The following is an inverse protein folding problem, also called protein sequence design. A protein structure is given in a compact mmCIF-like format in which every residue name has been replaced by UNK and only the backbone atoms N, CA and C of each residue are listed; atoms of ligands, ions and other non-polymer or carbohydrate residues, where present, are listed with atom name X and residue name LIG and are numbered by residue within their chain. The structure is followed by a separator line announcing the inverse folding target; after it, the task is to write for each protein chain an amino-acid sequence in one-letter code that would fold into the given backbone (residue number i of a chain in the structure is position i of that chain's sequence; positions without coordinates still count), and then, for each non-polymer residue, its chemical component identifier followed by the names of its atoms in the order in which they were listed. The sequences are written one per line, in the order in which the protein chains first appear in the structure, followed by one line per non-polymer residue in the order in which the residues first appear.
data_IF_595299345374
#
_entry.id   IF_595299345374
#
_cell.length_a   1.000
_cell.length_b   1.000
_cell.length_c   1.000
_cell.angle_alpha   90.00
_cell.angle_beta   90.00
_cell.angle_gamma   90.00
#
_symmetry.space_group_name_H-M   'P 1'
#
loop_
_entity.id
_entity.type
_entity.pdbx_description
1 polymer ?
#
# COMPACT_ATOMS: atom_id res chain seq x y z
N UNK A 1 3.64 -29.03 18.27
CA UNK A 1 2.54 -28.11 17.53
C UNK A 1 3.63 -26.70 16.79
N UNK A 2 2.64 -26.81 15.93
CA UNK A 2 3.39 -25.65 15.41
C UNK A 2 2.12 -24.07 15.95
N UNK A 3 2.98 -23.03 16.44
CA UNK A 3 2.37 -22.07 17.16
C UNK A 3 1.31 -21.49 15.48
N UNK A 4 -0.06 -21.50 16.57
CA UNK A 4 -0.96 -20.69 15.46
C UNK A 4 -0.42 -19.36 14.68
N UNK A 5 0.08 -18.93 15.53
CA UNK A 5 0.66 -17.17 14.88
C UNK A 5 2.77 -17.63 15.07
N UNK A 6 3.20 -16.91 14.55
CA UNK A 6 4.61 -16.91 14.41
C UNK A 6 5.13 -15.69 14.71
N UNK A 7 6.44 -15.11 15.33
CA UNK A 7 7.11 -14.12 16.14
C UNK A 7 6.94 -13.33 15.03
N UNK A 8 6.85 -11.88 14.69
CA UNK A 8 7.41 -11.18 14.09
C UNK A 8 9.26 -10.91 13.98
N UNK A 9 9.79 -11.68 12.92
CA UNK A 9 10.84 -11.05 12.88
C UNK A 9 11.29 -9.68 12.49
N UNK A 10 10.66 -8.66 12.28
CA UNK A 10 10.95 -7.16 12.05
C UNK A 10 11.15 -6.47 13.14
N UNK A 11 11.70 -5.33 13.66
CA UNK A 11 11.83 -4.77 14.42
C UNK A 11 10.52 -3.90 14.65
N UNK A 12 9.87 -3.79 15.80
CA UNK A 12 8.49 -2.99 15.75
C UNK A 12 8.64 -1.42 14.84
N UNK A 13 8.02 -1.18 14.08
CA UNK A 13 7.61 0.00 13.63
C UNK A 13 7.18 1.15 14.74
N UNK A 14 8.45 1.38 15.80
CA UNK A 14 7.93 2.55 16.50
C UNK A 14 7.71 3.56 15.76
N UNK A 15 6.73 4.36 16.12
CA UNK A 15 6.39 5.32 15.63
C UNK A 15 7.17 6.71 15.54
N UNK A 16 8.33 6.90 14.66
CA UNK A 16 9.04 7.55 14.59
C UNK A 16 7.81 9.12 14.71
N UNK A 17 7.75 10.32 15.58
CA UNK A 17 6.81 11.13 15.53
C UNK A 17 7.41 12.22 14.10
N UNK A 18 8.19 11.75 13.54
CA UNK A 18 8.14 12.29 11.83
C UNK A 18 7.10 11.51 11.07
N UNK A 19 6.72 10.72 11.00
CA UNK A 19 5.86 10.07 10.27
C UNK A 19 3.98 10.65 10.22
N UNK A 20 3.87 11.12 11.71
CA UNK A 20 2.87 11.37 12.16
C UNK A 20 2.60 13.02 12.25
N UNK A 21 3.90 13.50 11.82
CA UNK A 21 4.08 15.17 11.74
C UNK A 21 4.06 15.10 9.79
N UNK A 22 4.60 14.19 9.16
CA UNK A 22 4.39 14.07 7.78
C UNK A 22 2.98 13.96 7.12
N UNK A 23 2.40 13.59 7.69
CA UNK A 23 0.94 13.13 7.08
C UNK A 23 0.24 14.18 7.67
N UNK A 24 -0.10 15.54 8.46
CA UNK A 24 -0.52 16.47 8.96
C UNK A 24 -0.19 17.63 7.61
N UNK A 25 1.26 18.09 7.46
CA UNK A 25 1.50 18.86 6.27
C UNK A 25 0.41 18.75 5.06
N UNK A 26 0.30 17.07 4.99
CA UNK A 26 -0.37 17.25 3.29
C UNK A 26 -1.45 17.05 3.15
N UNK A 27 -2.40 17.23 4.57
CA UNK A 27 -3.65 17.50 4.64
C UNK A 27 -4.21 18.55 4.92
N UNK A 28 -3.20 20.08 5.37
CA UNK A 28 -4.04 20.78 4.82
C UNK A 28 -3.50 21.88 3.80
N UNK A 29 -3.57 20.93 2.74
CA UNK A 29 -3.78 21.49 1.01
C UNK A 29 -4.85 21.27 0.46
N UNK A 30 -5.71 20.99 0.79
CA UNK A 30 -6.95 21.57 0.08
C UNK A 30 -8.62 21.89 0.49
N UNK A 31 -8.73 22.73 0.06
CA UNK A 31 -9.91 23.56 0.36
C UNK A 31 -11.45 22.43 0.88
N UNK A 32 -11.87 22.42 1.73
CA UNK A 32 -13.17 21.61 2.64
C UNK A 32 -14.49 22.34 1.77
N UNK A 33 -14.19 22.91 0.91
CA UNK A 33 -15.31 23.08 0.35
C UNK A 33 -15.54 21.99 -1.46
N UNK A 34 -14.66 21.32 -1.67
CA UNK A 34 -14.04 20.30 -2.71
C UNK A 34 -14.30 19.02 -2.81
N UNK A 35 -14.03 19.00 -1.29
CA UNK A 35 -14.09 17.29 -0.45
C UNK A 35 -15.01 16.74 -0.81
N UNK A 36 -16.73 17.44 -0.90
CA UNK A 36 -18.10 16.88 -1.45
C UNK A 36 -18.05 16.10 -2.51
N UNK A 37 -17.25 16.22 -3.55
CA UNK A 37 -17.32 15.82 -4.99
C UNK A 37 -16.42 15.26 -5.60
N UNK A 38 -15.26 15.03 -4.46
CA UNK A 38 -13.84 14.31 -4.62
C UNK A 38 -13.94 13.28 -4.65
N UNK A 39 -13.36 12.19 -5.97
CA UNK A 39 -13.03 10.59 -5.69
C UNK A 39 -11.53 10.39 -4.80
N UNK A 40 -11.13 10.49 -3.79
CA UNK A 40 -10.35 10.49 -3.31
C UNK A 40 -8.97 9.28 -4.25
N UNK A 41 -9.62 8.11 -4.42
CA UNK A 41 -8.79 7.49 -5.02
C UNK A 41 -8.37 7.75 -6.35
N UNK A 42 -9.38 8.13 -7.02
CA UNK A 42 -8.77 9.42 -8.41
C UNK A 42 -7.72 10.48 -7.94
N UNK A 43 -7.78 11.17 -6.76
CA UNK A 43 -6.92 12.09 -6.59
C UNK A 43 -5.87 11.51 -6.07
N UNK A 44 -5.56 10.22 -5.22
CA UNK A 44 -4.31 9.61 -4.83
C UNK A 44 -3.65 9.09 -6.22
N UNK A 45 -4.35 8.74 -7.14
CA UNK A 45 -3.92 8.34 -8.57
C UNK A 45 -3.37 9.34 -8.99
N UNK A 46 -4.02 10.92 -8.92
CA UNK A 46 -3.20 11.60 -9.62
C UNK A 46 -2.11 11.86 -9.11
N UNK A 47 -1.81 12.39 -7.59
CA UNK A 47 -0.55 12.48 -6.51
C UNK A 47 0.38 11.45 -6.96
N UNK A 48 0.62 10.20 -7.36
CA UNK A 48 1.08 9.40 -7.95
C UNK A 48 1.68 9.72 -9.31
N UNK A 49 0.57 10.48 -9.88
CA UNK A 49 0.95 10.12 -11.44
C UNK A 49 1.62 11.91 -11.85
N UNK A 50 2.18 12.80 -10.60
CA UNK A 50 2.80 13.50 -10.16
C UNK A 50 4.29 13.31 -9.83
N UNK A 51 4.69 12.20 -9.32
CA UNK A 51 5.84 12.12 -8.84
C UNK A 51 6.29 10.76 -9.73
N UNK A 52 7.59 10.93 -10.19
CA UNK A 52 8.17 10.16 -10.98
C UNK A 52 8.51 8.73 -11.03
N UNK A 53 8.60 8.33 -9.47
CA UNK A 53 8.99 7.41 -9.01
C UNK A 53 8.24 6.37 -8.98
N UNK A 54 7.05 6.92 -8.15
CA UNK A 54 5.65 6.52 -8.79
C UNK A 54 4.72 6.05 -9.36
N UNK A 55 4.79 6.79 -10.35
CA UNK A 55 4.43 7.12 -12.16
C UNK A 55 5.45 5.87 -11.75
N UNK A 56 6.43 6.09 -12.48
CA UNK A 56 7.26 4.65 -13.10
C UNK A 56 6.88 3.35 -12.58
N UNK A 57 7.22 3.37 -11.34
CA UNK A 57 6.65 2.20 -10.60
C UNK A 57 5.76 1.29 -10.81
N UNK A 58 4.30 2.59 -10.93
CA UNK A 58 3.41 1.71 -10.79
C UNK A 58 2.70 1.64 -12.92
N UNK A 59 2.95 2.27 -13.26
CA UNK A 59 3.00 1.82 -14.77
C UNK A 59 4.04 0.27 -14.86
N UNK A 60 4.88 0.06 -14.16
CA UNK A 60 5.79 -1.09 -13.94
C UNK A 60 5.10 -2.40 -13.70
N UNK A 61 4.38 -2.16 -12.70
CA UNK A 61 3.40 -3.15 -11.93
C UNK A 61 2.29 -3.87 -13.27
N UNK A 62 1.64 -2.42 -13.70
CA UNK A 62 0.26 -2.35 -13.82
C UNK A 62 0.65 -3.03 -15.55
N UNK A 63 1.67 -2.83 -16.09
CA UNK A 63 1.89 -3.31 -17.71
C UNK A 63 2.42 -4.46 -17.27
N UNK A 64 3.03 -5.15 -15.76
CA UNK A 64 3.25 -6.40 -15.87
C UNK A 64 2.28 -7.43 -15.93
N UNK A 65 0.90 -6.67 -14.75
CA UNK A 65 0.19 -7.63 -14.65
C UNK A 65 -0.83 -7.58 -15.81
N UNK A 66 -1.38 -6.97 -16.66
CA UNK A 66 -2.04 -6.68 -17.44
C UNK A 66 -1.86 -7.24 -18.95
N UNK A 67 -0.53 -7.45 -19.14
CA UNK A 67 -0.09 -8.08 -19.82
C UNK A 67 -0.13 -9.91 -20.37
N UNK A 68 -1.37 -9.78 -20.99
CA UNK A 68 -1.99 -11.16 -21.53
C UNK A 68 -0.13 -11.97 -22.03
N UNK A 69 -0.90 -13.10 -21.60
CA UNK A 69 0.44 -14.46 -22.02
C UNK A 69 -0.09 -15.34 -23.09
N UNK A 70 -1.21 -16.02 -22.99
CA UNK A 70 -1.93 -16.62 -23.52
C UNK A 70 -3.50 -16.73 -23.24
N UNK A 71 -4.83 -17.56 -23.85
CA UNK A 71 -6.03 -17.64 -23.76
C UNK A 71 -6.22 -18.60 -22.44
N UNK A 72 -4.92 -19.52 -21.92
CA UNK A 72 -5.18 -19.82 -21.36
C UNK A 72 -4.51 -19.54 -19.48
N UNK A 73 -3.60 -19.14 -19.92
CA UNK A 73 -2.28 -18.01 -18.91
C UNK A 73 -3.05 -16.61 -18.91
N UNK A 74 -3.52 -15.92 -18.20
CA UNK A 74 -3.87 -14.43 -18.84
C UNK A 74 -3.05 -13.73 -17.80
N UNK A 75 -1.84 -13.81 -16.92
CA UNK A 75 -1.01 -13.45 -16.90
C UNK A 75 0.12 -14.31 -16.23
N UNK A 76 1.39 -13.59 -16.12
CA UNK A 76 2.38 -14.18 -15.49
C UNK A 76 2.60 -13.59 -13.84
N UNK A 77 1.64 -14.28 -12.96
CA UNK A 77 1.38 -13.92 -11.68
C UNK A 77 2.69 -13.81 -10.77
N UNK A 78 3.47 -14.48 -11.13
CA UNK A 78 5.01 -14.40 -10.58
C UNK A 78 5.82 -13.07 -10.61
N UNK A 79 5.68 -12.72 -12.04
CA UNK A 79 6.45 -11.37 -12.48
C UNK A 79 5.58 -10.47 -12.20
N UNK A 80 3.69 -10.56 -12.21
CA UNK A 80 3.03 -9.00 -11.54
C UNK A 80 3.80 -9.25 -10.01
N UNK A 81 3.69 -10.14 -9.29
CA UNK A 81 3.75 -10.23 -7.63
C UNK A 81 5.47 -9.61 -7.67
N UNK A 82 5.80 -9.84 -7.79
CA UNK A 82 7.92 -9.24 -7.94
C UNK A 82 7.52 -7.98 -8.15
N UNK A 83 6.68 -7.22 -9.09
CA UNK A 83 6.54 -5.91 -9.75
C UNK A 83 5.77 -5.15 -8.64
N UNK A 84 4.16 -5.75 -7.80
CA UNK A 84 3.91 -5.70 -6.88
C UNK A 84 4.96 -4.91 -5.40
N UNK A 85 5.78 -5.77 -4.81
CA UNK A 85 6.62 -6.28 -4.13
C UNK A 85 7.64 -4.97 -4.25
N UNK A 86 8.13 -4.67 -5.53
CA UNK A 86 9.07 -3.59 -5.27
C UNK A 86 7.85 -2.25 -5.90
N UNK A 87 6.86 -2.39 -5.82
CA UNK A 87 6.17 -1.17 -5.82
C UNK A 87 6.00 -0.80 -4.28
N UNK A 88 5.39 -1.63 -3.93
CA UNK A 88 5.60 -1.27 -2.04
C UNK A 88 6.41 -1.20 -1.38
N UNK A 89 7.36 -1.52 -1.52
CA UNK A 89 8.60 -1.94 -1.10
C UNK A 89 9.42 -0.24 -1.30
N UNK A 90 9.34 0.26 -2.49
CA UNK A 90 10.29 1.28 -3.06
C UNK A 90 9.48 2.55 -3.38
N UNK A 91 7.97 2.62 -3.45
CA UNK A 91 7.06 3.85 -3.01
C UNK A 91 7.08 4.13 -1.84
N UNK A 92 7.00 5.41 -1.66
CA UNK A 92 6.72 5.94 -0.20
C UNK A 92 5.35 6.04 0.25
N UNK A 93 5.09 5.37 2.07
CA UNK A 93 4.09 5.38 2.48
C UNK A 93 2.68 6.31 1.98
N UNK A 94 2.89 7.48 2.10
CA UNK A 94 2.19 8.38 1.43
C UNK A 94 1.68 8.28 0.31
N UNK A 95 1.81 7.61 -0.65
CA UNK A 95 1.51 7.39 -1.95
C UNK A 95 0.50 5.60 -1.45
N UNK A 96 1.34 4.86 -1.48
CA UNK A 96 1.02 3.76 -1.57
C UNK A 96 -0.23 3.70 -0.61
N UNK A 97 -0.35 3.82 0.41
CA UNK A 97 -1.22 3.93 1.13
C UNK A 97 -2.84 4.92 1.14
N UNK A 98 -2.36 6.00 0.27
CA UNK A 98 -2.94 6.11 -0.47
C UNK A 98 -4.30 6.08 -1.59
N UNK A 99 -3.58 5.09 -2.19
CA UNK A 99 -3.88 4.36 -3.78
C UNK A 99 -4.95 2.84 -3.00
N UNK A 100 -4.49 2.62 -1.79
CA UNK A 100 -4.92 1.12 -1.25
C UNK A 100 -5.51 1.29 -0.28
N UNK A 101 -5.77 2.18 0.50
CA UNK A 101 -6.79 2.68 1.62
C UNK A 101 -7.94 3.99 1.69
N UNK A 102 -7.93 4.54 0.28
CA UNK A 102 -8.91 5.73 0.09
C UNK A 102 -9.91 5.47 0.40
N UNK A 103 -10.61 6.64 1.45
CA UNK A 103 -12.15 6.26 1.03
C UNK A 103 -12.68 6.62 0.35
N UNK A 104 -14.34 6.17 -0.07
CA UNK A 104 -15.18 6.11 -0.88
C UNK A 104 -17.01 6.25 -0.90
N UNK A 105 -17.76 7.22 -1.63
CA UNK A 105 -18.84 6.82 -1.09
C UNK A 105 -19.63 6.54 -2.66
N UNK A 106 -19.00 6.10 -3.40
CA UNK A 106 -19.31 5.27 -4.45
C UNK A 106 -18.98 3.81 -4.85
N UNK A 107 -19.56 3.16 -5.65
CA UNK A 107 -19.28 1.77 -5.90
C UNK A 107 -18.13 1.94 -7.01
N UNK A 108 -18.07 3.38 -8.06
CA UNK A 108 -16.68 3.67 -8.78
C UNK A 108 -15.55 3.69 -8.35
N UNK A 109 -15.48 4.68 -7.08
CA UNK A 109 -14.57 4.70 -6.08
C UNK A 109 -14.00 3.10 -5.48
N UNK A 110 -15.29 2.70 -5.04
CA UNK A 110 -14.34 1.31 -4.40
C UNK A 110 -14.09 0.41 -5.43
N UNK A 111 -14.78 0.11 -6.56
CA UNK A 111 -14.30 -0.83 -7.52
C UNK A 111 -12.22 -0.37 -7.99
N UNK A 112 -12.34 1.43 -7.86
CA UNK A 112 -10.94 1.70 -8.41
C UNK A 112 -9.96 1.37 -7.11
N UNK A 113 -10.28 1.45 -6.29
CA UNK A 113 -9.65 0.87 -4.84
C UNK A 113 -9.39 -0.85 -4.91
N UNK A 114 -10.51 -1.62 -5.19
CA UNK A 114 -10.43 -2.87 -5.43
C UNK A 114 -9.22 -3.42 -6.90
N UNK A 115 -9.34 -2.68 -7.53
CA UNK A 115 -8.74 -2.76 -8.69
C UNK A 115 -7.01 -2.12 -8.34
N UNK A 116 -7.03 -1.50 -7.68
CA UNK A 116 -5.36 -1.07 -7.55
C UNK A 116 -3.86 -2.06 -7.41
N UNK A 117 -4.26 -3.39 -7.16
CA UNK A 117 -3.38 -4.13 -7.39
C UNK A 117 -3.24 -5.45 -8.89
N UNK A 118 -4.64 -4.77 -9.74
CA UNK A 118 -5.12 -5.66 -10.71
C UNK A 118 -5.53 -7.13 -10.23
N UNK A 119 -6.21 -6.87 -9.75
CA UNK A 119 -7.15 -8.42 -8.96
C UNK A 119 -6.79 -9.55 -9.87
N UNK A 120 -7.64 -9.57 -11.16
CA UNK A 120 -7.33 -10.95 -12.35
C UNK A 120 -6.30 -11.47 -12.50
N UNK A 121 -5.44 -10.55 -12.12
CA UNK A 121 -3.93 -11.09 -12.37
C UNK A 121 -3.73 -11.66 -10.69
N UNK A 122 -3.48 -10.63 -9.87
CA UNK A 122 -2.68 -10.98 -8.64
C UNK A 122 -3.52 -11.73 -7.40
N UNK A 123 -4.56 -11.60 -7.00
CA UNK A 123 -5.27 -11.86 -6.54
C UNK A 123 -6.26 -12.91 -6.62
N UNK A 124 -7.46 -12.98 -7.76
CA UNK A 124 -8.56 -13.87 -8.18
C UNK A 124 -7.26 -15.23 -8.56
N UNK A 125 -8.29 -16.37 -9.02
CA UNK A 125 -7.60 -17.48 -9.40
C UNK A 125 -8.74 -18.60 -10.09
N UNK A 126 -8.56 -19.89 -10.86
CA UNK A 126 -9.60 -20.05 -11.40
C UNK A 126 -10.32 -20.79 -10.36
N UNK A 127 -9.89 -21.34 -8.99
CA UNK A 127 -10.19 -21.83 -7.81
C UNK A 127 -9.80 -21.40 -6.34
N UNK A 128 -10.71 -21.31 -5.57
CA UNK A 128 -10.20 -20.69 -3.91
C UNK A 128 -9.78 -22.46 -2.84
N UNK A 129 -8.48 -22.13 -3.01
CA UNK A 129 -7.77 -23.33 -1.99
C UNK A 129 -8.54 -23.27 -0.94
N UNK A 130 -8.00 -24.35 0.34
CA UNK A 130 -8.33 -23.95 1.32
C UNK A 130 -7.32 -23.29 1.72
N UNK A 131 -7.70 -21.95 3.05
CA UNK A 131 -7.04 -20.86 3.65
C UNK A 131 -5.89 -21.98 4.29
N UNK A 132 -5.88 -22.99 5.64
CA UNK A 132 -4.58 -23.15 5.61
C UNK A 132 -3.44 -24.06 4.97
N UNK A 133 -3.80 -24.37 3.86
CA UNK A 133 -3.01 -24.75 2.81
C UNK A 133 -2.44 -23.75 2.24
N UNK A 134 -2.74 -22.69 1.80
CA UNK A 134 -2.26 -21.59 1.55
C UNK A 134 -1.21 -20.45 2.51
N UNK A 135 -1.82 -20.93 4.01
CA UNK A 135 -0.80 -20.58 4.77
C UNK A 135 0.02 -21.58 4.97
N UNK A 136 0.38 -22.58 5.00
CA UNK A 136 1.21 -23.85 4.60
C UNK A 136 2.03 -23.06 3.75
N UNK A 137 1.85 -22.83 2.20
CA UNK A 137 2.59 -22.71 1.33
C UNK A 137 3.16 -21.72 1.59
N UNK A 138 2.72 -20.54 2.49
CA UNK A 138 3.52 -19.26 2.68
C UNK A 138 4.58 -18.57 3.76
N UNK A 139 4.28 -20.28 4.79
CA UNK A 139 4.99 -20.53 5.49
C UNK A 139 6.31 -21.18 4.78
N UNK A 140 6.48 -21.91 3.34
CA UNK A 140 7.57 -22.53 3.11
C UNK A 140 8.45 -21.39 2.47
N UNK A 141 7.65 -20.63 2.44
CA UNK A 141 8.71 -18.82 1.84
C UNK A 141 8.89 -18.27 3.05
N UNK A 142 10.20 -17.66 3.38
CA UNK A 142 10.68 -17.11 4.37
C UNK A 142 10.15 -16.00 4.49
N UNK A 143 10.16 -15.35 3.18
CA UNK A 143 9.27 -13.65 2.63
C UNK A 143 8.06 -13.34 3.57
N UNK A 144 7.27 -14.20 2.61
CA UNK A 144 5.80 -14.77 2.68
C UNK A 144 5.45 -14.76 4.56
N UNK A 145 6.34 -15.84 4.93
CA UNK A 145 6.12 -16.47 6.66
C UNK A 145 6.18 -15.34 7.50
N UNK A 146 7.49 -14.52 7.18
CA UNK A 146 8.09 -13.36 8.14
C UNK A 146 7.16 -12.14 7.78
N UNK A 147 6.30 -11.71 6.71
CA UNK A 147 5.36 -10.65 6.29
C UNK A 147 4.05 -10.97 6.83
N UNK A 148 3.79 -12.55 7.23
CA UNK A 148 2.43 -12.80 7.93
C UNK A 148 2.77 -13.02 9.52
N UNK A 149 3.74 -13.50 10.31
CA UNK A 149 3.96 -13.10 11.62
C UNK A 149 3.90 -11.78 11.98
N UNK A 150 4.13 -10.84 10.94
CA UNK A 150 4.41 -9.72 11.08
C UNK A 150 2.78 -8.41 10.97
N UNK A 151 2.08 -9.12 9.99
CA UNK A 151 0.63 -8.88 10.03
C UNK A 151 0.02 -9.52 11.21
N UNK A 152 0.15 -10.68 11.71
CA UNK A 152 -0.58 -11.30 13.19
C UNK A 152 -0.23 -10.53 14.46
N UNK A 153 1.26 -10.32 14.26
CA UNK A 153 1.82 -9.34 15.35
C UNK A 153 1.12 -7.78 15.56
N UNK A 154 1.23 -7.03 14.52
CA UNK A 154 0.47 -5.33 14.27
C UNK A 154 -1.15 -5.55 14.25
N UNK A 155 -1.28 -6.22 13.58
CA UNK A 155 -2.89 -6.16 13.22
C UNK A 155 -3.88 -7.10 14.44
N UNK A 156 -2.99 -7.64 15.38
CA UNK A 156 -3.57 -8.71 16.20
C UNK A 156 -5.23 -8.11 16.97
N UNK A 157 -6.41 -8.01 16.57
CA UNK A 157 -7.35 -7.48 17.40
C UNK A 157 -7.28 -7.78 19.08
N UNK A 158 -6.85 -6.78 19.79
CA UNK A 158 -6.83 -6.72 21.25
C UNK A 158 -8.64 -5.86 21.77
N UNK A 159 -8.82 -6.31 22.67
CA UNK A 159 -9.92 -5.44 23.49
C UNK A 159 -9.52 -4.41 24.56
N UNK A 160 -8.19 -4.31 24.35
CA UNK A 160 -7.24 -3.70 25.90
C UNK A 160 -6.81 -2.27 25.61
N UNK A 161 -7.37 -1.98 24.09
CA UNK A 161 -7.20 -0.69 23.38
C UNK A 161 -8.15 0.19 22.45
N UNK A 162 -7.72 1.14 23.00
CA UNK A 162 -9.20 2.34 22.24
C UNK A 162 -9.30 2.08 20.70
N UNK A 163 -8.53 1.88 20.25
CA UNK A 163 -8.42 1.36 18.37
C UNK A 163 -8.62 -0.15 17.68
N UNK A 164 -8.55 -0.88 18.82
CA UNK A 164 -8.46 -2.51 19.26
C UNK A 164 -6.94 -2.74 18.21
N UNK A 165 -6.58 -1.72 18.09
CA UNK A 165 -4.77 -2.12 17.49
C UNK A 165 -3.87 -2.08 19.08
N UNK A 166 -2.61 -3.38 18.58
CA UNK A 166 -1.31 -3.41 19.44
C UNK A 166 -0.61 -1.98 19.75
N UNK A 167 -0.50 -1.49 20.42
CA UNK A 167 0.05 0.02 20.81
C UNK A 167 -0.82 0.85 19.93
N UNK A 168 -2.32 0.73 19.71
CA UNK A 168 -3.03 2.37 19.30
C UNK A 168 -2.68 2.89 18.07
N UNK A 169 -1.34 1.48 17.23
CA UNK A 169 -1.05 2.23 16.04
C UNK A 169 -1.34 1.46 14.80
N UNK A 170 -2.16 2.38 14.25
CA UNK A 170 -2.94 1.93 13.12
C UNK A 170 -1.76 1.86 11.75
N UNK A 171 -0.73 2.53 12.16
CA UNK A 171 0.44 2.40 10.82
C UNK A 171 1.00 1.35 10.65
N UNK A 172 1.33 1.03 11.49
CA UNK A 172 2.27 -0.73 11.95
C UNK A 172 1.01 -1.48 11.07
N UNK A 173 -0.32 -1.81 11.74
CA UNK A 173 -1.09 -2.23 10.74
C UNK A 173 -1.16 -2.14 9.40
N UNK A 174 -1.05 -0.89 8.91
CA UNK A 174 -1.46 -0.64 7.59
C UNK A 174 -0.13 -1.21 6.54
N UNK A 175 0.47 -1.08 7.37
CA UNK A 175 2.33 -1.15 6.69
C UNK A 175 2.45 -2.49 6.31
N UNK A 176 2.29 -3.73 7.88
CA UNK A 176 2.50 -4.70 7.73
C UNK A 176 1.07 -5.69 6.59
N UNK A 177 0.03 -5.06 6.13
CA UNK A 177 -1.49 -5.60 5.49
C UNK A 177 -0.83 -5.14 4.28
N UNK A 178 -0.14 -4.38 4.09
CA UNK A 178 0.38 -3.73 2.61
C UNK A 178 1.81 -4.60 1.83
N UNK A 179 2.28 -5.05 3.43
CA UNK A 179 3.37 -5.66 3.01
C UNK A 179 3.31 -7.22 2.63
N UNK A 180 2.00 -8.25 2.78
CA UNK A 180 1.58 -9.08 2.17
C UNK A 180 1.17 -9.29 0.86
N UNK A 181 1.09 -7.85 -0.20
CA UNK A 181 0.68 -7.83 -1.32
C UNK A 181 1.57 -8.31 -2.09
N UNK A 182 1.56 -9.37 -2.97
CA UNK A 182 2.24 -10.18 -3.94
C UNK A 182 3.07 -11.05 -3.68
N UNK A 183 2.43 -11.48 -2.23
CA UNK A 183 3.00 -13.54 -1.85
C UNK A 183 1.69 -14.01 -2.00
N UNK A 184 1.48 -15.22 -1.33
CA UNK A 184 0.27 -16.26 -2.02
C UNK A 184 -1.13 -15.81 -1.01
N UNK A 185 -0.83 -15.06 0.34
CA UNK A 185 -1.49 -14.86 1.03
C UNK A 185 -1.95 -13.46 0.99
N UNK A 186 -2.10 -12.86 -0.29
CA UNK A 186 -2.31 -11.53 -0.61
C UNK A 186 -3.90 -11.17 -0.69
N UNK A 187 -3.76 -10.19 0.39
CA UNK A 187 -4.91 -9.82 0.48
C UNK A 187 -5.73 -8.92 -0.52
N UNK A 188 -7.23 -8.57 -0.09
CA UNK A 188 -7.42 -7.81 -1.37
C UNK A 188 -9.47 -7.32 -0.60
N UNK A 189 -9.72 -6.43 -1.12
CA UNK A 189 -11.44 -6.34 -1.17
C UNK A 189 -11.88 -7.50 -1.81
N UNK A 190 -13.16 -7.81 -1.14
CA UNK A 190 -13.89 -8.85 -1.54
C UNK A 190 -14.74 -8.29 -2.80
N UNK A 191 -15.27 -7.13 -2.74
CA UNK A 191 -16.20 -5.96 -3.38
C UNK A 191 -16.05 -4.88 -3.64
N UNK A 192 -16.81 -3.95 -3.99
CA UNK A 192 -16.82 -2.35 -4.83
C UNK A 192 -17.62 -2.06 -3.34
N UNK A 193 -18.00 -3.05 -2.16
CA UNK A 193 -19.13 -2.12 -1.52
C UNK A 193 -18.80 -0.77 -0.63
N UNK A 194 -19.34 0.13 -0.42
CA UNK A 194 -18.81 1.53 0.07
C UNK A 194 -19.31 1.42 1.74
N UNK A 195 -19.93 0.60 2.52
CA UNK A 195 -20.12 0.67 3.66
C UNK A 195 -19.42 -0.79 4.48
N UNK A 196 -19.40 -1.89 4.13
CA UNK A 196 -19.13 -2.94 4.28
C UNK A 196 -17.83 -3.37 3.96
N UNK A 197 -16.71 -2.79 4.28
CA UNK A 197 -15.61 -2.94 4.09
C UNK A 197 -15.29 -4.68 4.43
N UNK A 198 -15.01 -5.38 3.10
CA UNK A 198 -14.53 -6.53 3.75
C UNK A 198 -13.31 -6.89 3.15
N UNK A 199 -12.38 -7.98 3.61
CA UNK A 199 -11.04 -7.98 3.12
C UNK A 199 -10.66 -9.48 3.26
N UNK A 200 -9.73 -10.25 2.40
CA UNK A 200 -9.99 -11.88 2.62
C UNK A 200 -8.55 -11.70 1.97
N UNK A 201 -8.03 -12.82 1.93
CA UNK A 201 -6.88 -13.45 1.18
C UNK A 201 -7.87 -14.48 0.35
N UNK A 202 -7.26 -14.64 -1.25
CA UNK A 202 -8.23 -15.94 -2.44
C UNK A 202 -7.86 -17.24 -1.89
N UNK A 203 -8.88 -17.31 -0.66
CA UNK A 203 -9.32 -18.97 -0.19
C UNK A 203 -10.49 -18.58 0.28
N UNK A 204 -10.85 -20.44 0.80
CA UNK A 204 -11.89 -20.82 1.87
C UNK A 204 -11.65 -21.38 2.64
N UNK A 205 -12.41 -21.88 3.50
CA UNK A 205 -12.52 -22.94 4.91
C UNK A 205 -13.31 -24.49 3.90
N UNK A 206 -13.64 -24.68 2.93
CA UNK A 206 -14.34 -25.58 2.24
C UNK A 206 -12.84 -26.87 2.25
N UNK A 207 -13.28 -28.10 2.90
CA UNK A 207 -12.51 -28.64 2.89
C UNK A 207 -11.85 -29.25 4.15
N UNK A 208 -11.89 -28.32 5.33
CA UNK A 208 -11.00 -28.12 6.30
C UNK A 208 -11.60 -29.13 7.46
N UNK A 209 -12.50 -30.42 7.05
CA UNK A 209 -12.58 -31.12 7.98
C UNK A 209 -12.51 -30.36 9.90
N UNK A 210 -12.14 -31.21 10.54
CA UNK A 210 -11.95 -31.32 11.97
C UNK A 210 -11.01 -29.92 12.07
N UNK A 211 -10.12 -29.16 10.96
CA UNK A 211 -9.69 -27.65 10.96
C UNK A 211 -10.11 -26.41 10.58
N UNK A 212 -11.77 -26.94 10.39
CA UNK A 212 -12.78 -25.89 9.86
C UNK A 212 -12.61 -24.39 11.01
N UNK A 213 -12.56 -24.57 12.60
CA UNK A 213 -12.34 -23.76 13.13
C UNK A 213 -11.03 -22.73 12.91
N UNK A 214 -10.10 -23.49 12.93
CA UNK A 214 -8.64 -23.00 13.09
C UNK A 214 -8.73 -22.17 11.54
N UNK A 215 -9.31 -22.86 10.43
CA UNK A 215 -9.09 -22.12 9.03
C UNK A 215 -10.13 -20.98 9.22
N UNK A 216 -10.88 -20.55 10.08
CA UNK A 216 -11.77 -20.17 10.02
C UNK A 216 -11.47 -18.48 11.15
N UNK A 217 -10.82 -19.12 12.16
CA UNK A 217 -9.98 -17.88 12.83
C UNK A 217 -8.95 -17.24 11.81
N UNK A 218 -8.28 -18.13 11.18
CA UNK A 218 -7.24 -17.36 10.54
C UNK A 218 -7.99 -16.31 9.47
N UNK A 219 -9.32 -16.58 8.79
CA UNK A 219 -9.90 -15.79 7.94
C UNK A 219 -10.84 -14.65 8.49
N UNK A 220 -10.69 -14.89 9.93
CA UNK A 220 -11.80 -13.46 10.66
C UNK A 220 -10.13 -12.64 10.97
N UNK A 221 -9.44 -12.97 11.07
CA UNK A 221 -7.83 -12.36 10.83
C UNK A 221 -7.76 -11.23 9.99
N UNK A 222 -8.59 -11.20 9.07
CA UNK A 222 -8.73 -10.40 7.59
C UNK A 222 -9.82 -9.96 7.40
N UNK A 223 -11.14 -10.83 7.96
CA UNK A 223 -12.64 -10.31 7.21
C UNK A 223 -13.29 -9.59 8.47
N UNK A 224 -12.66 -10.27 10.22
CA UNK A 224 -14.05 -9.82 11.30
C UNK A 224 -12.87 -8.75 12.22
N UNK A 225 -11.44 -8.11 11.70
CA UNK A 225 -10.75 -7.66 12.52
C UNK A 225 -10.96 -6.60 12.61
N UNK A 226 -11.54 -5.72 13.82
CA UNK A 226 -11.65 -4.23 14.32
C UNK A 226 -10.40 -3.37 14.35
N UNK A 227 -9.17 -3.84 14.65
CA UNK A 227 -8.39 -3.13 14.03
C UNK A 227 -7.76 -2.88 12.97
N UNK A 228 -7.73 -3.68 12.20
CA UNK A 228 -7.57 -3.56 10.17
C UNK A 228 -8.59 -2.28 9.49
N UNK A 229 -10.25 -2.93 10.37
CA UNK A 229 -11.38 -1.91 10.17
C UNK A 229 -10.86 -0.65 10.41
N UNK A 230 -10.76 -0.51 11.72
CA UNK A 230 -10.45 1.21 12.06
C UNK A 230 -9.46 1.88 11.45
N UNK A 231 -8.38 1.02 11.21
CA UNK A 231 -7.29 1.50 10.93
C UNK A 231 -7.57 1.95 9.30
N UNK A 232 -8.02 1.28 8.74
CA UNK A 232 -8.03 1.82 6.87
C UNK A 232 -9.56 2.67 7.17
N UNK A 233 -11.08 2.75 7.90
CA UNK A 233 -11.51 3.50 7.94
C UNK A 233 -10.65 4.91 8.87
N UNK A 234 -10.00 5.01 9.46
CA UNK A 234 -9.11 6.20 10.14
C UNK A 234 -8.14 7.13 9.02
N UNK A 235 -7.45 5.86 8.45
CA UNK A 235 -6.79 6.37 7.79
C UNK A 235 -7.11 7.13 6.02
N UNK A 236 -8.37 6.10 5.52
CA UNK A 236 -8.98 7.12 4.70
C UNK A 236 -9.79 8.05 4.62
N UNK A 237 -10.17 8.16 6.30
CA UNK A 237 -10.58 9.78 6.57
C UNK A 237 -10.07 10.81 7.07
N UNK A 238 -8.54 10.67 7.13
CA UNK A 238 -7.51 11.39 7.48
C UNK A 238 -7.38 11.99 8.96
N UNK A 239 -8.08 11.14 9.75
CA UNK A 239 -8.25 10.95 11.26
C UNK A 239 -7.23 10.38 12.13
N UNK A 240 -6.03 9.31 11.41
CA UNK A 240 -5.41 8.53 12.04
C UNK A 240 -4.02 9.31 13.27
N UNK A 241 -4.14 10.55 12.75
CA UNK A 241 -3.26 11.89 13.04
C UNK A 241 -4.18 12.52 14.48
N UNK A 242 -5.34 12.14 14.59
CA UNK A 242 -6.39 12.60 16.15
C UNK A 242 -6.16 11.58 17.24
N UNK A 243 -4.83 10.90 17.25
CA UNK A 243 -5.43 10.00 18.42
C UNK A 243 -3.79 9.85 19.06
N UNK A 244 -3.16 10.33 19.01
CA UNK A 244 -1.72 11.05 19.05
C UNK A 244 -2.22 11.31 21.01
N UNK A 245 -1.55 10.32 21.91
CA UNK A 245 -1.31 10.98 23.37
C UNK A 245 -1.42 12.22 23.87
N UNK A 246 -2.08 12.54 24.31
CA UNK A 246 -2.14 14.48 25.00
C UNK A 246 -1.04 13.75 26.20
N UNK A 247 0.13 14.53 25.75
CA UNK A 247 1.32 14.29 27.05
C UNK A 247 0.46 14.76 28.32
N UNK A 248 0.71 14.23 29.18
CA UNK A 248 0.67 14.57 30.48
C UNK A 248 1.75 15.96 30.76
N UNK A 249 1.41 16.96 31.13
CA UNK A 249 2.66 18.00 31.67
C UNK A 249 3.23 17.49 32.65
N UNK A 250 4.52 17.06 32.31
CA UNK A 250 5.88 16.87 32.67
C UNK A 250 6.13 18.08 33.66
N UNK A 251 6.06 18.23 34.72
CA UNK A 251 6.58 19.05 35.95
C UNK A 251 8.36 18.65 35.69
N UNK A 252 9.20 19.75 35.78
CA UNK A 252 10.59 20.44 35.60
C UNK A 252 11.16 20.29 37.13
N UNK A 253 11.88 18.82 37.15
CA UNK A 253 12.47 19.18 38.47
C UNK A 253 14.26 19.67 37.63
N UNK A 254 14.25 20.58 38.43
CA UNK A 254 15.82 21.13 37.76
C UNK A 254 16.84 20.84 38.42
N UNK A 255 17.86 20.10 38.14
CA UNK A 255 19.59 19.52 38.64
C UNK A 255 20.23 20.71 38.68
N UNK A 256 21.13 20.70 40.09
CA UNK A 256 21.74 21.76 40.24
C UNK A 256 23.34 21.99 38.91
N UNK A 257 23.59 22.92 38.95
CA UNK A 257 24.82 23.15 38.09
C UNK A 257 26.22 23.20 39.06
N UNK A 258 27.04 22.23 38.84
CA UNK A 258 28.24 22.65 39.34
C UNK A 258 29.41 23.56 38.23
N UNK A 259 29.86 24.45 39.13
CA UNK A 259 30.93 25.46 38.46
C UNK A 259 32.25 24.80 38.39
N UNK A 260 33.13 26.13 37.92
CA UNK A 260 34.89 25.43 37.18
C UNK A 260 35.66 26.00 37.90
N UNK A 261 37.33 25.30 38.61
CA UNK A 261 37.88 25.14 39.86
C UNK A 261 38.92 26.79 39.40
N UNK A 262 39.52 27.38 40.24
CA UNK A 262 41.16 27.54 40.42
C UNK A 262 41.97 27.21 40.63
N UNK A 263 43.60 26.97 40.50
CA UNK A 263 44.71 25.94 40.04
C UNK A 263 45.71 26.64 41.17
N UNK A 264 46.90 25.54 41.59
CA UNK A 264 48.65 25.50 41.56
C UNK A 264 48.69 26.62 42.68
N UNK A 265 50.09 26.14 43.26
CA UNK A 265 51.21 25.93 43.11
C UNK A 265 52.33 24.43 43.43
N UNK A 266 53.20 24.50 42.21
CA UNK A 266 54.50 23.58 42.29
C UNK A 266 55.08 22.90 43.79
N UNK A 267 56.20 22.01 43.61
CA UNK A 267 57.16 22.03 42.82
C UNK A 267 58.01 21.04 42.97
N UNK A 268 59.10 20.72 42.12
CA UNK A 268 60.44 20.35 42.27
C UNK A 268 60.92 18.06 41.51
N UNK A 269 62.02 18.44 40.55
CA UNK A 269 62.73 17.21 40.04
C UNK A 269 62.08 16.19 39.67
N UNK A 270 63.02 15.30 38.75
CA UNK A 270 64.32 15.08 37.29
C UNK A 270 64.46 14.77 36.66
N UNK A 271 65.16 15.14 35.35
CA UNK A 271 65.97 14.24 34.72
C UNK A 271 65.63 13.32 34.11
N UNK A 272 66.25 13.29 32.31
CA UNK A 272 66.92 12.41 31.69
C UNK A 272 65.39 12.30 30.19
N UNK A 273 65.40 13.04 29.00
CA UNK A 273 67.07 12.59 28.24
C UNK A 273 66.88 11.02 27.39
N UNK A 274 66.52 10.86 26.19
CA UNK A 274 66.65 11.66 24.86
C UNK A 274 65.23 11.01 24.11
N UNK A 275 65.31 11.31 23.00
CA UNK A 275 65.10 12.16 22.07
C UNK A 275 64.63 12.83 20.63
N UNK A 276 64.74 14.07 19.97
CA UNK A 276 64.05 14.41 18.83
C UNK A 276 64.69 14.03 17.65
N UNK A 277 64.68 14.37 16.29
CA UNK A 277 63.36 14.72 15.89
C UNK A 277 62.56 14.43 14.70
N UNK A 278 61.08 15.20 14.54
CA UNK A 278 61.11 15.86 12.98
C UNK A 278 60.01 15.26 12.09
N UNK A 279 58.98 15.89 11.81
CA UNK A 279 57.95 16.09 10.77
C UNK A 279 59.00 16.95 9.65
N UNK A 280 58.64 16.10 7.96
CA UNK A 280 57.48 16.56 7.71
C UNK A 280 56.62 16.28 6.68
N UNK A 281 55.47 16.80 6.79
CA UNK A 281 54.81 16.71 5.11
C UNK A 281 55.52 16.62 4.06
N UNK A 282 54.77 15.63 2.87
CA UNK A 282 54.52 16.04 1.40
C UNK A 282 54.17 14.90 0.55
N UNK A 283 53.32 14.45 -0.56
CA UNK A 283 52.88 14.09 -1.26
C UNK A 283 53.64 13.58 -2.23
N UNK A 284 54.25 12.43 -2.74
CA UNK A 284 54.58 12.23 -3.89
C UNK A 284 54.43 10.41 -4.47
N UNK A 285 53.73 10.44 -5.52
CA UNK A 285 53.88 9.19 -5.99
C UNK A 285 54.18 9.10 -7.67
N UNK A 286 55.09 8.30 -8.70
CA UNK A 286 54.33 7.02 -8.56
C UNK A 286 54.95 5.99 -8.98
N UNK A 287 55.48 4.68 -8.94
CA UNK A 287 55.26 3.63 -10.02
C UNK A 287 54.61 2.49 -9.54
N UNK A 288 54.10 1.43 -9.96
CA UNK A 288 54.18 0.37 -11.34
C UNK A 288 54.53 -0.38 -11.37
N UNK A 289 53.29 -1.52 -11.10
CA UNK A 289 53.54 -2.28 -12.24
C UNK A 289 52.57 -4.25 -11.73
N UNK A 290 51.90 -4.00 -13.56
CA UNK A 290 50.83 -4.90 -13.21
C UNK A 290 49.60 -4.32 -14.02
N UNK A 291 50.16 -4.94 -15.44
CA UNK A 291 49.36 -4.93 -17.15
C UNK A 291 48.11 -5.75 -16.93
N UNK A 292 46.77 -5.20 -16.86
CA UNK A 292 45.98 -5.00 -18.15
C UNK A 292 45.63 -6.22 -19.10
N UNK A 293 45.12 -6.49 -20.20
CA UNK A 293 44.08 -5.19 -21.08
C UNK A 293 42.44 -5.28 -20.07
N UNK A 294 41.41 -5.10 -21.26
CA UNK A 294 41.51 -4.73 -22.27
C UNK A 294 39.96 -3.41 -22.26
N UNK A 295 39.35 -2.79 -23.53
CA UNK A 295 38.56 -2.53 -23.62
C UNK A 295 37.22 -2.92 -24.29
N UNK A 296 36.12 -2.89 -25.15
CA UNK A 296 35.94 -1.81 -24.98
C UNK A 296 33.83 -1.19 -25.26
N UNK A 297 33.02 -0.40 -25.12
CA UNK A 297 33.03 0.70 -26.16
C UNK A 297 31.95 1.76 -25.85
N UNK A 298 32.14 2.93 -25.54
CA UNK A 298 30.95 3.92 -25.16
C UNK A 298 29.99 4.01 -26.09
N UNK A 299 29.27 4.07 -26.07
CA UNK A 299 27.76 4.29 -27.47
C UNK A 299 26.85 5.62 -26.20
N UNK A 300 27.03 6.84 -26.26
CA UNK A 300 25.83 7.38 -25.98
C UNK A 300 24.89 7.47 -27.41
N UNK A 301 23.46 7.18 -26.75
CA UNK A 301 22.36 7.40 -27.40
C UNK A 301 21.53 8.11 -26.20
N UNK A 302 21.35 9.53 -27.08
CA UNK A 302 20.26 10.31 -26.40
C UNK A 302 19.30 9.75 -27.07
N UNK A 303 17.95 9.34 -26.69
CA UNK A 303 16.80 8.74 -27.26
C UNK A 303 16.28 10.42 -27.38
N UNK A 304 15.63 11.04 -28.40
CA UNK A 304 14.98 12.39 -28.78
C UNK A 304 13.23 11.83 -28.15
N UNK A 305 13.05 13.00 -27.77
CA UNK A 305 11.31 13.31 -27.68
C UNK A 305 10.55 13.11 -28.81
N UNK A 306 9.51 11.95 -28.87
CA UNK A 306 8.76 12.49 -30.24
C UNK A 306 7.50 11.85 -29.87
N UNK A 307 6.89 12.58 -29.70
CA UNK A 307 5.41 12.91 -29.95
C UNK A 307 4.57 11.31 -29.93
N UNK A 308 3.93 11.24 -28.69
CA UNK A 308 2.74 10.12 -28.49
C UNK A 308 1.57 11.00 -28.40
N UNK A 309 0.41 10.71 -29.53
CA UNK A 309 -0.62 11.79 -29.85
C UNK A 309 -1.59 10.94 -28.92
N UNK A 310 -2.71 12.27 -28.54
CA UNK A 310 -3.53 12.12 -27.65
C UNK A 310 -4.58 11.31 -28.85
N UNK A 311 -4.97 10.35 -28.06
CA UNK A 311 -6.62 9.94 -29.10
C UNK A 311 -7.41 9.16 -28.16
N UNK A 312 -7.96 9.70 -27.07
CA UNK A 312 -9.32 10.09 -26.98
C UNK A 312 -10.57 8.49 -26.83
N UNK A 313 -10.70 9.05 -25.44
CA UNK A 313 -12.28 8.20 -25.26
C UNK A 313 -13.26 8.32 -25.95
N UNK A 314 -14.08 7.39 -25.69
CA UNK A 314 -15.19 7.24 -26.51
C UNK A 314 -16.51 7.64 -25.58
N UNK A 315 -16.85 9.73 -26.48
CA UNK A 315 -18.58 10.45 -26.23
C UNK A 315 -19.08 9.11 -26.53
N UNK A 316 -20.39 9.54 -25.61
CA UNK A 316 -21.41 8.92 -25.47
C UNK A 316 -22.25 9.67 -26.55
N UNK A 317 -22.32 9.56 -28.05
CA UNK A 317 -23.35 10.39 -28.76
C UNK A 317 -24.82 9.85 -29.18
N UNK A 318 -25.70 11.00 -28.49
CA UNK A 318 -27.11 10.15 -28.68
C UNK A 318 -27.34 10.17 -30.20
N UNK A 319 -28.02 9.53 -30.63
CA UNK A 319 -28.59 9.45 -31.77
C UNK A 319 -30.21 10.07 -32.13
N UNK A 320 -30.53 11.11 -33.19
CA UNK A 320 -31.93 11.41 -33.67
C UNK A 320 -32.03 11.03 -34.90
N UNK A 321 -33.18 10.72 -35.23
CA UNK A 321 -33.48 9.78 -36.34
C UNK A 321 -33.41 10.71 -37.21
N UNK A 322 -33.42 10.27 -38.63
CA UNK A 322 -34.55 10.83 -39.81
C UNK A 322 -35.05 10.09 -40.57
N UNK A 323 -36.14 10.58 -41.15
CA UNK A 323 -37.18 10.53 -41.78
C UNK A 323 -36.93 8.88 -42.28
N UNK A 324 -38.65 8.04 -42.29
CA UNK A 324 -39.15 8.02 -43.21
C UNK A 324 -39.04 7.89 -44.55
N UNK A 325 -39.07 6.10 -44.80
CA UNK A 325 -39.36 5.67 -46.46
C UNK A 325 -40.98 4.54 -46.30
N UNK A 326 -41.49 5.25 -47.39
CA UNK A 326 -43.12 5.26 -47.61
C UNK A 326 -43.23 3.02 -48.20
N UNK A 327 -43.83 2.44 -47.51
CA UNK A 327 -43.85 0.96 -47.40
C UNK A 327 -45.40 0.55 -47.00
N UNK A 328 -46.53 0.26 -48.11
CA UNK A 328 -47.74 0.37 -48.07
C UNK A 328 -47.87 -1.48 -48.09
N UNK A 329 -48.53 -1.35 -47.16
CA UNK A 329 -49.71 -3.19 -47.00
C UNK A 329 -50.94 -3.10 -45.97
N UNK A 330 -51.73 -3.92 -46.53
CA UNK A 330 -53.10 -3.91 -45.53
C UNK A 330 -53.41 -4.67 -44.27
N UNK A 331 -53.98 -4.46 -43.38
CA UNK A 331 -56.00 -3.44 -43.87
C UNK A 331 -56.49 -4.74 -42.65
N UNK A 332 -56.62 -4.51 -41.47
CA UNK A 332 -58.29 -4.23 -40.73
C UNK A 332 -58.16 -3.54 -39.52
N UNK A 333 -59.25 -2.05 -39.53
CA UNK A 333 -60.49 -2.38 -38.91
C UNK A 333 -60.97 -3.85 -37.77
N UNK A 334 -61.02 -3.24 -36.90
CA UNK A 334 -61.92 -2.25 -36.51
C UNK A 334 -62.63 -2.47 -34.65
N UNK A 335 -62.86 -1.43 -33.60
CA UNK A 335 -62.74 -0.15 -33.36
C UNK A 335 -62.05 -0.15 -31.97
N UNK A 336 -61.86 1.18 -31.60
CA UNK A 336 -61.83 1.39 -30.21
C UNK A 336 -63.15 1.33 -29.28
N UNK A 337 -63.26 1.05 -28.15
CA UNK A 337 -64.30 1.64 -27.12
C UNK A 337 -63.15 2.21 -25.76
N UNK A 338 -63.49 3.56 -25.31
CA UNK A 338 -63.31 4.21 -23.83
C UNK A 338 -64.24 3.53 -23.26
N UNK A 339 -63.91 3.49 -21.85
CA UNK A 339 -64.69 3.72 -20.76
C UNK A 339 -63.67 3.89 -19.41
N UNK A 340 -63.91 4.50 -18.61
CA UNK A 340 -63.28 5.59 -17.45
C UNK A 340 -63.45 4.86 -16.67
N UNK A 341 -62.91 4.41 -15.31
CA UNK A 341 -63.01 4.47 -14.00
C UNK A 341 -64.26 3.90 -13.35
N UNK A 342 -63.99 3.47 -12.08
CA UNK A 342 -62.75 3.71 -10.68
C UNK A 342 -62.34 2.90 -9.94
N UNK A 343 -61.11 3.20 -9.23
CA UNK A 343 -61.08 2.00 -7.93
C UNK A 343 -61.71 1.97 -7.15
N UNK A 344 -62.19 0.77 -6.25
CA UNK A 344 -62.86 1.00 -4.31
C UNK A 344 -62.60 -0.08 -4.23
N UNK A 345 -61.56 -0.72 -3.61
CA UNK A 345 -61.38 -1.61 -2.68
C UNK A 345 -59.56 -1.86 -1.98
#
# INVERSE_FOLDING_TARGET
GEEFYEASPYEPVTSRLSDIFRLASIFSGMDPATTSRSNHCLDAAKACNLNDNCKRLRSGYISTCSRELSPAEPCSRRKCHKALRQFFDRVPGEFTFRLLFCACRDRACAERRRQTIVPSCSYEDKDKPNCLDLRGACRADHLCRSRLADFHTNCQATFQSLTSCPGDNFQACLGSYAGLIGFDVTPNYVDASTTSITISPWCSCKGSGNMEEECEKFLRDFTENPCLRNAIQAFGNGTDVSLAPKNPSAAATVLPRAEKSPALPDDVSDSNALDEPGVPTTCGSPQEQGLKPNKSKEQSLCYSESQLTTAVMPEQKTFLDPKAGSGRQRAARIPLLLLLLPALL
#
